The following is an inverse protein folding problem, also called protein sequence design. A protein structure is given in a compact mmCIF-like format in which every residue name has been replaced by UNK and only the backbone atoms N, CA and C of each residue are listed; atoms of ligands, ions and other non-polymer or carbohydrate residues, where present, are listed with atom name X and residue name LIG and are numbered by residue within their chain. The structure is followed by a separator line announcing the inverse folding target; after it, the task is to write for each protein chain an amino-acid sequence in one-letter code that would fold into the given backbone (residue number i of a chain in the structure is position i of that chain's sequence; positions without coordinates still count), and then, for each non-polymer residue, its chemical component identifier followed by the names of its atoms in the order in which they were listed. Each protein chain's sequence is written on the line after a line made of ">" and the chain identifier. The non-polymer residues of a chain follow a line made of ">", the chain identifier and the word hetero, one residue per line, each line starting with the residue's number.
data_IF_534548840328
#
_entry.id   IF_534548840328
#
_cell.length_a   1.000
_cell.length_b   1.000
_cell.length_c   1.000
_cell.angle_alpha   90.00
_cell.angle_beta   90.00
_cell.angle_gamma   90.00
#
_symmetry.space_group_name_H-M   'P 1'
#
loop_
_entity.id
_entity.type
_entity.pdbx_description
1 polymer ?
#
# COMPACT_ATOMS: atom_id res chain seq x y z
N UNK A 1 20.29 40.64 31.67
CA UNK A 1 19.34 40.27 30.66
C UNK A 1 19.76 39.03 29.53
N UNK A 2 19.55 37.37 30.13
CA UNK A 2 19.67 36.32 29.68
C UNK A 2 19.60 36.66 28.22
N UNK A 3 20.80 36.62 27.15
CA UNK A 3 20.40 35.56 25.62
C UNK A 3 19.29 34.40 25.74
N UNK A 4 18.10 34.76 25.18
CA UNK A 4 17.67 33.05 24.04
C UNK A 4 18.31 32.33 23.56
N UNK A 5 18.64 30.93 24.23
CA UNK A 5 19.31 30.47 22.98
C UNK A 5 17.81 29.68 22.25
N UNK A 6 18.28 29.92 20.82
CA UNK A 6 16.97 29.53 19.57
C UNK A 6 17.30 28.18 19.45
N UNK A 7 17.41 26.93 20.19
CA UNK A 7 17.66 25.63 19.56
C UNK A 7 16.83 25.24 18.18
N UNK A 8 17.44 25.77 17.76
CA UNK A 8 17.57 25.00 15.78
C UNK A 8 17.10 23.62 16.32
N UNK A 9 15.60 23.21 16.13
CA UNK A 9 16.02 22.10 15.44
C UNK A 9 16.44 21.89 14.40
N UNK A 10 17.59 20.80 14.52
CA UNK A 10 17.85 20.40 13.45
C UNK A 10 16.75 19.44 12.45
N UNK A 11 16.68 19.99 11.02
CA UNK A 11 16.09 19.16 10.07
C UNK A 11 16.83 18.11 9.60
N UNK A 12 16.37 16.72 10.52
CA UNK A 12 17.41 15.54 9.31
C UNK A 12 16.69 15.38 8.59
N UNK A 13 17.42 15.77 7.06
CA UNK A 13 17.11 15.84 5.70
C UNK A 13 16.76 13.88 6.15
N UNK A 14 15.33 14.00 5.09
CA UNK A 14 14.68 12.60 5.09
C UNK A 14 15.73 11.91 3.73
N UNK A 15 15.86 11.06 4.27
CA UNK A 15 16.13 9.53 2.73
C UNK A 15 15.22 9.64 1.74
N UNK A 16 16.36 10.49 0.62
CA UNK A 16 15.56 10.14 -0.69
C UNK A 16 15.23 9.09 -1.23
N UNK A 17 14.06 8.76 -1.93
CA UNK A 17 14.25 7.02 -1.76
C UNK A 17 13.31 7.20 -3.33
N UNK A 18 12.96 6.34 -4.33
CA UNK A 18 12.14 6.31 -5.27
C UNK A 18 10.93 5.78 -4.82
N UNK A 19 10.84 4.54 -4.45
CA UNK A 19 9.19 4.66 -3.57
C UNK A 19 9.05 3.96 -2.46
N UNK A 20 8.23 4.10 -1.63
CA UNK A 20 8.07 3.20 -0.38
C UNK A 20 6.62 2.54 -0.17
N UNK A 21 7.00 1.03 -0.28
CA UNK A 21 6.09 0.34 -0.32
C UNK A 21 5.67 -0.17 1.07
N UNK A 22 4.18 0.20 1.39
CA UNK A 22 3.52 -0.17 2.54
C UNK A 22 3.05 -1.35 2.53
N UNK A 23 2.86 -2.34 3.32
CA UNK A 23 2.50 -3.62 3.08
C UNK A 23 1.35 -3.73 4.33
N UNK A 24 -0.12 -3.49 4.01
CA UNK A 24 -0.93 -3.23 5.40
C UNK A 24 -1.20 -4.91 5.44
N UNK A 25 -0.69 -4.99 7.10
CA UNK A 25 -0.84 -6.55 7.53
C UNK A 25 -1.67 -6.14 9.10
N UNK A 26 -2.42 -7.37 9.97
CA UNK A 26 -2.76 -7.52 10.97
C UNK A 26 -1.86 -8.56 12.02
N UNK A 27 -2.42 -8.57 13.17
CA UNK A 27 -1.73 -9.15 14.35
C UNK A 27 -2.01 -10.88 13.93
N UNK A 28 -2.85 -11.17 13.11
CA UNK A 28 -3.34 -12.50 12.74
C UNK A 28 -2.45 -13.26 11.40
N UNK A 29 -2.03 -11.96 10.56
CA UNK A 29 -1.69 -12.74 9.78
C UNK A 29 -0.52 -12.30 9.65
N UNK A 30 0.12 -13.35 10.70
CA UNK A 30 1.97 -13.95 10.49
C UNK A 30 2.14 -14.49 9.41
N UNK A 31 1.50 -15.76 9.26
CA UNK A 31 1.26 -16.81 8.11
C UNK A 31 1.60 -16.01 6.70
N UNK A 32 0.95 -15.08 6.77
CA UNK A 32 0.76 -14.33 5.41
C UNK A 32 1.87 -13.58 5.34
N UNK A 33 2.55 -12.85 6.00
CA UNK A 33 4.03 -12.19 6.64
C UNK A 33 5.05 -12.76 5.71
N UNK A 34 5.04 -14.08 6.66
CA UNK A 34 6.32 -15.55 6.00
C UNK A 34 5.84 -15.88 4.92
N UNK A 35 4.72 -15.71 3.76
CA UNK A 35 4.44 -16.17 2.57
C UNK A 35 4.71 -15.06 1.60
N UNK A 36 5.03 -13.85 1.98
CA UNK A 36 5.41 -12.50 1.35
C UNK A 36 6.62 -12.54 1.41
N UNK A 37 7.60 -12.79 2.43
CA UNK A 37 8.76 -12.84 2.39
C UNK A 37 9.70 -13.98 2.02
N UNK A 38 8.53 -15.52 1.78
CA UNK A 38 9.27 -16.39 0.92
C UNK A 38 9.05 -16.60 -0.04
N UNK A 39 8.52 -14.93 -1.12
CA UNK A 39 8.15 -15.02 -2.60
C UNK A 39 8.78 -13.67 -2.58
N UNK A 40 7.85 -13.04 -2.81
CA UNK A 40 8.24 -11.56 -3.73
C UNK A 40 8.71 -10.69 -3.07
N UNK A 41 8.87 -10.27 -1.41
CA UNK A 41 9.86 -9.62 -1.01
C UNK A 41 11.27 -9.96 -0.32
N UNK A 42 12.02 -9.44 -1.01
CA UNK A 42 13.41 -9.73 -0.40
C UNK A 42 13.65 -10.06 0.58
N UNK A 43 14.47 -10.98 1.13
CA UNK A 43 15.28 -11.08 2.46
C UNK A 43 16.22 -10.22 3.06
N UNK A 44 16.58 -10.33 4.27
CA UNK A 44 16.50 -8.81 4.87
C UNK A 44 18.00 -8.60 4.42
N UNK A 45 18.45 -8.91 3.72
CA UNK A 45 20.54 -8.61 3.42
C UNK A 45 19.96 -7.79 1.75
N UNK A 46 19.22 -8.58 0.94
CA UNK A 46 18.88 -8.08 -0.23
C UNK A 46 17.89 -6.57 -0.45
N UNK A 47 17.04 -6.83 1.10
CA UNK A 47 15.94 -5.72 0.91
C UNK A 47 16.99 -4.44 1.62
N UNK A 48 17.67 -4.24 2.42
CA UNK A 48 18.61 -3.52 2.72
C UNK A 48 19.38 -2.91 1.10
N UNK A 49 20.14 -3.96 0.86
CA UNK A 49 20.41 -3.83 -0.59
C UNK A 49 19.54 -3.12 -1.15
N UNK A 50 18.63 -3.50 -1.75
CA UNK A 50 17.75 -2.61 -2.48
C UNK A 50 17.00 -1.43 -2.09
N UNK A 51 16.93 -1.05 -0.50
CA UNK A 51 16.55 0.29 -0.05
C UNK A 51 18.41 1.51 -0.40
N UNK A 52 19.47 0.97 -0.49
CA UNK A 52 20.51 1.41 -0.72
C UNK A 52 20.64 1.88 -2.29
N UNK A 53 20.60 0.48 -3.00
CA UNK A 53 21.10 0.96 -4.39
C UNK A 53 20.10 1.21 -5.19
N UNK A 54 18.41 0.95 -5.03
CA UNK A 54 17.70 1.36 -6.20
C UNK A 54 16.81 2.15 -5.30
N UNK A 55 16.56 2.60 -3.87
CA UNK A 55 15.70 3.50 -3.45
C UNK A 55 14.10 3.23 -3.07
N UNK A 56 14.22 1.80 -3.13
CA UNK A 56 12.62 0.96 -2.50
C UNK A 56 12.77 0.48 -1.45
N UNK A 57 11.94 1.07 -0.43
CA UNK A 57 12.07 0.93 0.72
C UNK A 57 10.30 -0.34 0.97
N UNK A 58 10.47 -1.21 1.61
CA UNK A 58 9.34 -2.34 1.83
C UNK A 58 9.31 -2.79 3.28
N UNK A 59 7.88 -2.09 4.09
CA UNK A 59 8.06 -2.18 5.57
C UNK A 59 6.26 -2.80 5.75
N UNK A 60 5.91 -3.95 6.12
CA UNK A 60 4.79 -4.16 7.13
C UNK A 60 4.53 -3.28 7.21
N UNK A 61 2.94 -2.64 7.53
CA UNK A 61 2.41 -1.44 8.18
C UNK A 61 1.65 -2.00 9.01
N UNK A 62 1.70 -1.97 10.67
CA UNK A 62 1.03 -2.39 11.50
C UNK A 62 0.72 -1.31 12.64
N UNK A 63 -0.04 -1.09 12.91
CA UNK A 63 -0.15 -0.08 14.39
C UNK A 63 -0.25 -1.34 15.68
N UNK A 64 -0.76 -0.63 16.79
CA UNK A 64 -0.65 -1.44 17.95
C UNK A 64 -1.42 -1.81 18.72
N UNK A 65 -1.82 -2.80 19.68
CA UNK A 65 -3.09 -3.09 20.29
C UNK A 65 -3.80 -2.25 21.45
N UNK A 66 -4.84 -2.10 21.26
CA UNK A 66 -5.87 -1.40 22.13
C UNK A 66 -5.14 -1.60 23.92
N UNK A 67 -4.26 -2.69 24.10
CA UNK A 67 -3.27 -2.89 25.44
C UNK A 67 -1.66 -2.78 25.08
N UNK A 68 -1.36 -1.58 24.91
CA UNK A 68 0.44 -1.46 24.78
C UNK A 68 0.85 -2.35 25.41
N UNK A 69 1.80 -3.02 25.03
CA UNK A 69 2.80 -3.88 25.44
C UNK A 69 2.45 -5.25 25.44
N UNK A 70 1.28 -5.25 25.39
CA UNK A 70 0.40 -6.65 25.35
C UNK A 70 1.16 -7.84 24.57
N UNK A 71 0.44 -9.06 24.46
CA UNK A 71 0.73 -10.40 24.31
C UNK A 71 1.18 -10.06 22.71
N UNK A 72 0.25 -9.35 21.64
CA UNK A 72 0.26 -9.14 20.30
C UNK A 72 0.97 -8.16 19.93
N UNK A 73 1.52 -7.22 20.61
CA UNK A 73 2.46 -6.24 21.01
C UNK A 73 3.74 -6.99 20.93
N UNK A 74 4.68 -7.69 22.00
CA UNK A 74 5.31 -8.64 22.02
C UNK A 74 5.69 -9.78 21.04
N UNK A 75 4.24 -10.11 20.11
CA UNK A 75 4.86 -10.95 19.18
C UNK A 75 5.16 -10.40 17.94
N UNK A 76 4.69 -8.84 18.08
CA UNK A 76 5.44 -8.16 16.88
C UNK A 76 6.71 -7.77 16.77
N UNK A 77 7.05 -7.66 18.47
CA UNK A 77 8.53 -7.03 18.60
C UNK A 77 9.21 -7.71 18.39
N UNK A 78 9.10 -9.64 18.44
CA UNK A 78 9.78 -10.49 18.61
C UNK A 78 10.57 -10.87 17.12
N UNK A 79 9.36 -10.74 16.24
CA UNK A 79 9.59 -10.85 15.02
C UNK A 79 10.33 -9.37 14.19
N UNK A 80 9.79 -8.45 14.43
CA UNK A 80 10.87 -6.95 14.34
C UNK A 80 12.39 -7.45 14.53
N UNK A 81 12.28 -7.85 15.49
CA UNK A 81 13.84 -8.33 15.81
C UNK A 81 14.08 -9.26 14.88
N UNK A 82 13.99 -10.12 14.39
CA UNK A 82 14.18 -11.04 13.37
C UNK A 82 14.25 -10.73 11.84
N UNK A 83 13.26 -9.83 11.57
CA UNK A 83 13.42 -9.38 10.08
C UNK A 83 13.56 -8.02 10.18
N UNK A 84 13.39 -7.27 10.62
CA UNK A 84 13.66 -5.32 10.52
C UNK A 84 12.75 -5.00 9.48
N UNK A 85 11.46 -5.50 9.53
CA UNK A 85 10.79 -4.82 8.28
C UNK A 85 9.67 -4.17 8.36
N UNK A 86 8.83 -3.70 9.97
CA UNK A 86 7.64 -3.51 10.33
C UNK A 86 8.26 -1.73 10.23
N UNK A 87 6.79 -0.94 9.72
CA UNK A 87 6.81 0.45 9.70
C UNK A 87 5.19 0.17 10.91
N UNK A 88 5.49 0.54 12.51
CA UNK A 88 5.09 0.68 13.60
C UNK A 88 4.39 1.83 13.57
N UNK A 89 2.90 2.26 13.34
CA UNK A 89 2.38 2.94 13.38
C UNK A 89 1.60 3.30 14.78
N UNK A 90 1.62 4.67 15.41
CA UNK A 90 0.75 4.93 16.24
C UNK A 90 -0.81 5.27 16.04
N UNK A 91 -1.58 3.91 16.18
CA UNK A 91 -2.66 3.61 15.49
C UNK A 91 -3.30 2.11 16.25
N UNK A 92 -4.56 2.74 16.74
CA UNK A 92 -4.91 0.93 17.91
C UNK A 92 -5.53 0.47 16.36
N UNK A 93 -5.14 -1.17 16.34
CA UNK A 93 -5.27 -1.97 14.98
C UNK A 93 -6.74 -2.13 15.69
N UNK A 94 -7.60 -2.40 14.82
CA UNK A 94 -9.48 -2.91 14.81
C UNK A 94 -9.82 -2.97 13.50
N UNK A 95 -10.89 -3.44 13.33
CA UNK A 95 -11.52 -3.89 12.13
C UNK A 95 -12.06 -2.39 11.27
N UNK A 96 -12.63 -1.95 11.59
CA UNK A 96 -13.45 -0.70 10.59
C UNK A 96 -12.22 0.30 10.67
N UNK A 97 -10.99 -0.07 11.08
CA UNK A 97 -10.40 0.79 11.34
C UNK A 97 -9.08 1.32 9.80
N UNK A 98 -9.39 0.26 9.04
CA UNK A 98 -8.18 0.33 7.73
C UNK A 98 -7.96 1.52 7.18
N UNK A 99 -8.93 2.39 6.78
CA UNK A 99 -8.86 3.95 6.29
C UNK A 99 -8.14 4.66 7.47
N UNK A 100 -8.42 4.64 8.45
CA UNK A 100 -7.41 5.68 9.63
C UNK A 100 -6.34 4.98 9.51
N UNK A 101 -5.92 3.50 9.51
CA UNK A 101 -4.47 2.90 9.24
C UNK A 101 -3.92 3.64 8.09
N UNK A 102 -4.41 3.51 6.61
CA UNK A 102 -3.95 4.05 5.73
C UNK A 102 -3.80 5.50 5.42
N UNK A 103 -4.51 6.54 6.54
CA UNK A 103 -4.23 7.96 6.32
C UNK A 103 -3.05 7.98 7.07
N UNK A 104 -2.95 7.23 8.94
CA UNK A 104 -1.49 7.23 9.53
C UNK A 104 -0.47 6.50 8.84
N UNK A 105 -0.36 5.85 7.58
CA UNK A 105 0.27 5.42 7.09
C UNK A 105 1.46 6.31 5.73
N UNK A 106 0.41 6.38 5.29
CA UNK A 106 0.85 7.71 4.37
C UNK A 106 1.66 9.11 5.09
N UNK A 107 0.78 9.57 6.23
CA UNK A 107 1.24 10.88 6.91
C UNK A 107 2.44 10.35 8.00
N UNK A 108 2.69 8.73 8.44
CA UNK A 108 4.14 8.79 8.66
C UNK A 108 5.12 8.33 7.61
N UNK A 109 5.04 7.81 6.51
CA UNK A 109 5.86 7.56 5.83
C UNK A 109 6.39 8.63 5.15
N UNK A 110 5.45 9.57 4.76
CA UNK A 110 6.23 11.43 4.19
C UNK A 110 6.85 11.85 5.41
N UNK A 111 6.76 11.52 6.73
CA UNK A 111 7.59 11.51 7.61
C UNK A 111 8.72 11.50 8.31
N UNK A 112 9.09 10.06 7.26
CA UNK A 112 10.35 9.11 7.27
C UNK A 112 11.53 9.73 5.93
N UNK A 113 10.13 9.50 5.02
CA UNK A 113 11.02 9.32 4.08
C UNK A 113 10.77 10.64 2.56
N UNK A 114 11.78 11.07 1.94
CA UNK A 114 11.31 11.52 0.94
C UNK A 114 11.20 10.88 -0.40
N UNK A 115 10.29 10.21 -0.66
CA UNK A 115 10.20 9.91 -1.78
C UNK A 115 9.00 9.87 -2.92
N UNK A 116 9.83 9.86 -4.27
CA UNK A 116 8.73 10.26 -5.24
C UNK A 116 7.63 9.61 -5.17
N UNK A 117 7.08 8.25 -5.04
CA UNK A 117 5.94 7.15 -4.90
C UNK A 117 5.61 6.51 -3.51
N UNK A 118 4.28 6.93 -3.00
CA UNK A 118 3.89 5.87 -2.22
C UNK A 118 3.19 4.66 -2.15
N UNK A 119 3.54 3.73 -1.86
CA UNK A 119 2.64 2.33 -2.46
C UNK A 119 2.20 1.93 -1.19
N UNK A 120 0.92 1.49 -1.59
CA UNK A 120 0.12 0.69 -0.55
C UNK A 120 -0.46 -0.94 -0.82
N UNK A 121 -0.01 -1.70 -0.55
CA UNK A 121 -0.27 -3.31 -0.78
C UNK A 121 -0.99 -3.77 0.29
N UNK A 122 -1.97 -5.02 0.18
CA UNK A 122 -2.46 -6.31 0.97
C UNK A 122 -1.51 -7.07 1.30
N UNK A 123 -1.44 -7.52 2.32
CA UNK A 123 -0.22 -8.94 2.93
C UNK A 123 -0.93 -10.25 2.04
N UNK A 124 -2.02 -10.15 1.09
CA UNK A 124 -2.67 -11.46 0.35
C UNK A 124 -2.29 -10.96 -1.44
N UNK A 125 -1.35 -10.30 -1.29
CA UNK A 125 -1.40 -9.64 -3.16
C UNK A 125 0.20 -10.36 -3.65
N UNK A 126 0.48 -11.02 -4.10
CA UNK A 126 1.29 -11.33 -5.27
C UNK A 126 2.00 -9.79 -5.96
N UNK A 127 3.17 -9.48 -6.08
CA UNK A 127 3.70 -8.46 -6.75
C UNK A 127 5.03 -8.72 -7.57
N UNK A 128 5.24 -8.09 -8.74
CA UNK A 128 6.51 -8.27 -8.93
C UNK A 128 7.21 -6.73 -9.63
N UNK A 129 8.00 -6.66 -8.48
CA UNK A 129 8.27 -5.35 -7.60
C UNK A 129 9.30 -4.50 -9.04
N UNK A 130 9.93 -5.34 -10.02
CA UNK A 130 10.69 -4.48 -11.02
C UNK A 130 9.62 -4.28 -12.09
N UNK A 131 8.48 -4.72 -12.20
CA UNK A 131 7.54 -4.42 -13.16
C UNK A 131 6.85 -3.02 -12.71
N UNK A 132 5.91 -3.10 -11.14
CA UNK A 132 5.70 -2.00 -10.81
C UNK A 132 6.99 -0.78 -10.70
N UNK A 133 7.92 -0.54 -10.48
CA UNK A 133 9.25 0.16 -10.14
C UNK A 133 8.91 0.92 -11.80
N UNK A 134 9.35 -0.22 -12.81
CA UNK A 134 9.39 0.58 -14.33
C UNK A 134 8.11 0.87 -14.56
N UNK A 135 6.87 1.07 -14.68
CA UNK A 135 5.57 1.64 -14.10
C UNK A 135 5.22 2.90 -14.10
N UNK A 136 6.02 3.06 -12.36
CA UNK A 136 6.13 3.99 -11.91
C UNK A 136 7.38 4.95 -12.15
N UNK A 137 8.26 4.80 -12.51
CA UNK A 137 9.02 5.32 -13.53
C UNK A 137 8.89 6.62 -13.99
N UNK A 138 8.05 5.96 -15.24
CA UNK A 138 7.46 6.42 -16.51
C UNK A 138 6.51 7.51 -15.73
N UNK A 139 6.09 7.67 -15.00
CA UNK A 139 5.22 8.73 -14.37
C UNK A 139 5.99 9.41 -13.26
N UNK A 140 7.36 9.76 -13.18
CA UNK A 140 8.31 10.46 -11.72
C UNK A 140 8.15 11.67 -12.15
N UNK A 141 7.83 12.31 -13.32
CA UNK A 141 8.02 13.63 -14.08
C UNK A 141 6.53 14.33 -13.88
N UNK A 142 5.45 13.52 -13.89
CA UNK A 142 3.65 13.98 -13.88
C UNK A 142 3.43 14.79 -11.88
N UNK A 143 3.30 15.84 -12.01
CA UNK A 143 2.34 15.97 -10.75
C UNK A 143 1.22 15.36 -10.33
N UNK A 144 1.03 15.25 -8.76
CA UNK A 144 -0.23 14.51 -8.44
C UNK A 144 -0.75 13.00 -9.34
N UNK A 145 -0.01 12.19 -9.09
CA UNK A 145 -0.36 11.16 -10.16
C UNK A 145 -0.95 10.24 -8.87
N UNK A 146 -2.35 9.38 -9.53
CA UNK A 146 -2.79 8.74 -7.98
C UNK A 146 -2.92 7.19 -9.45
N UNK A 147 -2.15 6.10 -9.17
CA UNK A 147 -1.96 4.95 -10.01
C UNK A 147 -2.70 3.95 -9.49
N UNK A 148 -3.40 2.88 -9.96
CA UNK A 148 -4.06 1.76 -9.44
C UNK A 148 -4.71 1.29 -10.61
N UNK A 149 -5.41 0.25 -10.28
CA UNK A 149 -6.77 -0.61 -11.13
C UNK A 149 -7.98 0.61 -11.06
N UNK A 150 -8.24 1.08 -11.55
CA UNK A 150 -9.17 2.13 -11.50
C UNK A 150 -10.79 1.42 -11.71
N UNK A 151 -11.86 1.56 -10.56
CA UNK A 151 -12.84 0.64 -11.18
C UNK A 151 -13.69 2.03 -9.93
N UNK A 152 -15.19 1.79 -10.94
CA UNK A 152 -16.31 2.65 -9.97
C UNK A 152 -17.25 0.96 -9.83
N UNK A 153 -17.91 1.34 -8.71
CA UNK A 153 -19.07 0.14 -8.60
C UNK A 153 -20.05 0.71 -7.44
N UNK A 154 -21.01 -0.32 -6.96
CA UNK A 154 -22.71 0.53 -6.28
C UNK A 154 -22.12 0.38 -5.04
N UNK A 155 -22.40 1.94 -4.60
CA UNK A 155 -22.71 2.39 -3.34
C UNK A 155 -23.05 1.08 -2.21
N UNK A 156 -22.57 0.51 -1.24
CA UNK A 156 -23.00 -0.43 -0.40
C UNK A 156 -24.14 0.02 0.68
N UNK A 157 -25.22 0.28 -0.12
CA UNK A 157 -25.99 1.43 1.31
C UNK A 157 -26.88 0.04 2.14
N UNK A 158 -27.02 -0.96 1.37
CA UNK A 158 -27.84 -2.36 2.25
C UNK A 158 -27.26 -2.57 3.88
N UNK A 159 -27.68 -2.66 4.93
CA UNK A 159 -27.44 -3.14 6.27
C UNK A 159 -27.33 -4.48 6.46
N UNK A 160 -26.13 -4.37 6.60
CA UNK A 160 -25.55 -6.03 6.75
C UNK A 160 -25.16 -6.71 5.61
N UNK A 161 -24.57 -6.17 4.74
CA UNK A 161 -23.46 -6.61 3.84
C UNK A 161 -22.23 -6.05 4.14
N UNK A 162 -21.14 -6.39 4.25
CA UNK A 162 -19.33 -6.12 4.75
C UNK A 162 -19.17 -5.05 3.69
N UNK A 163 -18.69 -4.19 4.66
CA UNK A 163 -18.64 -2.84 4.17
C UNK A 163 -19.62 -1.79 3.34
N UNK A 164 -20.80 -2.14 4.51
CA UNK A 164 -21.95 -1.36 4.31
C UNK A 164 -21.34 -0.03 4.74
N UNK A 165 -21.87 0.79 3.93
CA UNK A 165 -21.47 2.62 4.13
C UNK A 165 -22.75 3.03 4.85
N UNK A 166 -22.51 3.38 5.70
CA UNK A 166 -24.13 4.38 6.96
C UNK A 166 -24.03 5.39 6.19
N UNK A 167 -22.62 6.22 5.37
CA UNK A 167 -23.13 7.52 4.68
C UNK A 167 -23.16 7.25 3.47
N UNK A 168 -24.35 6.22 3.01
CA UNK A 168 -24.08 6.57 1.48
C UNK A 168 -25.34 7.37 0.44
N UNK A 169 -25.71 7.75 1.39
CA UNK A 169 -26.39 9.31 0.85
C UNK A 169 -25.75 10.59 0.76
N UNK A 170 -24.22 9.89 0.71
CA UNK A 170 -23.13 11.53 0.36
C UNK A 170 -22.59 11.32 -1.17
N UNK A 171 -23.21 9.94 -1.50
CA UNK A 171 -22.66 9.94 -2.45
C UNK A 171 -23.91 9.55 -3.90
N UNK A 172 -25.19 10.48 -3.31
CA UNK A 172 -26.09 10.69 -4.26
C UNK A 172 -27.18 9.56 -3.35
N UNK A 173 -28.14 9.11 -4.56
CA UNK A 173 -29.38 8.61 -4.21
C UNK A 173 -28.87 6.84 -4.72
N UNK A 174 -30.04 5.94 -3.59
CA UNK A 174 -29.49 4.40 -4.28
C UNK A 174 -29.90 3.84 -5.54
N UNK A 175 -29.02 3.39 -5.57
CA UNK A 175 -28.13 2.63 -6.74
C UNK A 175 -26.92 3.17 -7.36
N UNK A 176 -26.66 4.82 -6.93
CA UNK A 176 -25.20 5.53 -7.22
C UNK A 176 -24.15 4.22 -7.06
N UNK A 177 -23.17 4.94 -7.87
CA UNK A 177 -21.72 3.97 -7.58
C UNK A 177 -21.04 5.35 -6.96
N UNK A 178 -20.08 4.78 -6.53
CA UNK A 178 -18.68 5.00 -5.92
C UNK A 178 -18.12 6.13 -6.96
N UNK A 179 -17.66 7.28 -6.59
CA UNK A 179 -16.89 7.93 -7.79
C UNK A 179 -15.72 6.90 -8.27
N UNK A 180 -14.98 7.12 -9.39
CA UNK A 180 -13.52 5.99 -10.09
C UNK A 180 -12.77 6.65 -9.10
N UNK A 181 -12.11 5.17 -8.67
CA UNK A 181 -10.71 4.72 -7.46
C UNK A 181 -10.31 3.54 -7.54
N UNK A 182 -9.22 4.08 -7.13
CA UNK A 182 -8.28 2.78 -7.53
C UNK A 182 -8.66 1.55 -6.58
N UNK A 183 -8.59 -0.18 -6.80
CA UNK A 183 -8.87 -1.21 -6.18
C UNK A 183 -7.84 -0.97 -4.77
N UNK A 184 -8.62 -1.38 -3.44
CA UNK A 184 -7.73 -1.75 -2.35
C UNK A 184 -6.19 -2.17 -2.67
N UNK A 185 -6.48 -3.68 -3.16
CA UNK A 185 -5.41 -4.48 -3.28
C UNK A 185 -3.74 -3.58 -2.91
N UNK A 186 -3.78 -3.00 -4.35
CA UNK A 186 -2.35 -2.42 -4.55
C UNK A 186 -2.51 -1.07 -5.56
N UNK A 187 -2.46 0.51 -4.32
CA UNK A 187 -2.17 1.76 -5.35
C UNK A 187 -1.11 2.39 -5.19
N UNK A 188 -0.40 3.39 -5.84
CA UNK A 188 0.29 4.55 -5.74
C UNK A 188 0.16 5.39 -5.90
N UNK A 189 0.58 6.53 -5.11
CA UNK A 189 0.52 8.19 -5.23
C UNK A 189 1.54 8.77 -4.99
N UNK A 190 1.89 10.09 -5.95
CA UNK A 190 3.02 10.80 -6.08
C UNK A 190 3.24 11.36 -4.22
N UNK A 191 4.45 12.12 -4.71
CA UNK A 191 4.75 12.81 -3.17
C UNK A 191 3.87 13.82 -2.78
N UNK A 192 3.24 14.62 -3.52
CA UNK A 192 2.68 15.28 -3.00
C UNK A 192 1.18 15.10 -3.07
N UNK A 193 0.76 14.13 -3.53
CA UNK A 193 -0.63 13.50 -2.46
C UNK A 193 -0.59 12.94 -1.41
N UNK A 194 0.91 12.27 -1.04
CA UNK A 194 1.04 11.91 0.40
C UNK A 194 1.41 12.96 1.01
N UNK A 195 2.30 13.89 0.98
CA UNK A 195 2.18 14.90 1.23
C UNK A 195 0.58 15.56 2.05
N UNK A 196 0.09 16.01 1.01
CA UNK A 196 -1.32 16.40 0.89
C UNK A 196 -2.36 15.86 1.97
N UNK A 197 -2.10 14.25 2.02
CA UNK A 197 -2.36 13.33 3.11
C UNK A 197 -1.89 13.68 4.36
N UNK A 198 -0.88 13.87 4.57
CA UNK A 198 -0.01 14.21 5.96
C UNK A 198 -0.14 15.70 6.59
N UNK A 199 -0.59 16.60 5.44
CA UNK A 199 -0.84 18.18 5.59
C UNK A 199 -2.42 18.32 6.64
N UNK A 200 -3.02 17.83 5.54
CA UNK A 200 -4.69 17.59 5.95
C UNK A 200 -5.58 16.39 6.56
N UNK A 201 -4.87 15.89 7.26
CA UNK A 201 -5.00 14.32 8.10
C UNK A 201 -6.47 14.48 8.87
N UNK A 202 -6.51 15.76 9.36
CA UNK A 202 -7.49 15.59 10.89
C UNK A 202 -9.11 16.09 10.10
N UNK A 203 -9.25 16.55 8.83
CA UNK A 203 -10.16 16.72 8.30
C UNK A 203 -10.43 16.08 6.98
N UNK A 204 -9.50 15.07 6.40
CA UNK A 204 -9.83 13.87 5.70
C UNK A 204 -10.81 13.06 6.12
N UNK A 205 -12.48 13.11 5.36
CA UNK A 205 -13.04 11.77 5.94
C UNK A 205 -12.74 10.56 5.90
N UNK A 206 -13.35 9.57 6.89
CA UNK A 206 -13.04 8.27 6.33
C UNK A 206 -14.44 7.46 5.88
N UNK A 207 -14.79 6.60 4.61
CA UNK A 207 -15.63 6.04 4.52
C UNK A 207 -15.72 4.36 5.00
N UNK A 208 -16.31 3.93 4.99
CA UNK A 208 -16.04 2.11 5.33
C UNK A 208 -15.41 1.34 4.53
N UNK A 209 -14.98 1.83 3.47
CA UNK A 209 -13.80 1.34 2.44
C UNK A 209 -13.42 1.82 2.40
N UNK A 210 -11.71 1.79 2.30
CA UNK A 210 -10.68 2.27 2.90
C UNK A 210 -10.03 2.59 1.03
N UNK A 211 -10.04 2.06 0.07
CA UNK A 211 -10.04 2.48 -1.09
C UNK A 211 -10.92 3.95 -1.74
N UNK A 212 -12.31 3.81 -1.18
CA UNK A 212 -13.11 4.85 -1.22
C UNK A 212 -12.59 5.52 -0.43
N UNK A 213 -12.33 5.23 0.53
CA UNK A 213 -11.82 6.28 1.46
C UNK A 213 -10.73 7.42 0.58
N UNK A 214 -9.35 6.86 0.34
CA UNK A 214 -8.44 7.25 -0.20
C UNK A 214 -8.72 8.30 -1.53
N UNK A 215 -9.53 7.16 -2.79
CA UNK A 215 -10.51 8.29 -4.04
C UNK A 215 -10.94 9.70 -3.70
N UNK A 216 -11.91 9.87 -2.19
CA UNK A 216 -12.56 10.61 -1.89
C UNK A 216 -11.74 12.21 -1.83
N UNK A 217 -10.76 11.54 -1.17
CA UNK A 217 -9.42 12.48 -0.70
C UNK A 217 -8.66 13.37 -2.10
N UNK A 218 -9.02 12.66 -2.89
CA UNK A 218 -8.41 13.23 -4.31
C UNK A 218 -9.40 13.76 -5.38
N UNK A 219 -10.97 13.61 -5.27
CA UNK A 219 -11.65 13.74 -6.34
C UNK A 219 -11.96 15.53 -6.42
N UNK A 220 -11.67 16.30 -5.36
CA UNK A 220 -11.28 18.28 -5.60
C UNK A 220 -10.18 18.17 -5.92
N UNK A 221 -9.30 17.44 -5.92
CA UNK A 221 -8.03 17.91 -6.62
C UNK A 221 -7.70 17.62 -8.18
N UNK A 222 -6.88 18.33 -8.97
CA UNK A 222 -6.09 18.49 -10.12
C UNK A 222 -5.43 17.01 -9.91
N UNK A 223 -5.84 15.95 -9.63
CA UNK A 223 -5.02 14.24 -10.13
C UNK A 223 -5.20 13.73 -11.61
N UNK A 224 -4.03 13.62 -11.39
CA UNK A 224 -3.66 12.44 -13.06
C UNK A 224 -4.18 10.97 -12.40
N UNK A 225 -5.42 10.80 -12.90
CA UNK A 225 -5.52 9.16 -12.01
C UNK A 225 -5.41 8.59 -13.35
N UNK A 226 -4.35 7.21 -12.96
CA UNK A 226 -3.82 6.23 -14.10
C UNK A 226 -4.48 4.94 -13.75
N UNK A 227 -5.34 4.75 -14.74
CA UNK A 227 -6.01 3.55 -14.78
C UNK A 227 -4.83 1.89 -15.58
N UNK A 228 -4.50 1.69 -14.78
CA UNK A 228 -3.05 0.40 -15.46
C UNK A 228 -3.92 -0.58 -14.99
N UNK A 229 -4.55 -1.77 -15.44
CA UNK A 229 -5.24 -3.15 -15.10
C UNK A 229 -3.85 -4.42 -15.17
N UNK A 230 -2.73 -3.53 -15.22
CA UNK A 230 -1.58 -5.01 -14.92
C UNK A 230 -1.52 -4.72 -13.25
N UNK A 231 -2.15 -3.79 -12.71
CA UNK A 231 -2.28 -3.69 -11.54
C UNK A 231 -3.57 -4.38 -10.55
N UNK A 232 -4.45 -5.35 -11.34
CA UNK A 232 -5.17 -6.01 -10.76
C UNK A 232 -5.56 -7.52 -11.65
N UNK A 233 -4.63 -8.19 -12.03
CA UNK A 233 -4.54 -9.40 -12.99
C UNK A 233 -4.92 -10.20 -11.77
N UNK A 234 -6.00 -11.14 -12.29
CA UNK A 234 -6.21 -12.63 -11.74
C UNK A 234 -5.08 -13.58 -11.40
N UNK A 235 -5.17 -14.41 -10.82
CA UNK A 235 -4.31 -15.61 -10.60
C UNK A 235 -4.31 -16.36 -11.81
N UNK A 236 -3.18 -17.60 -11.69
CA UNK A 236 -3.30 -18.57 -13.17
C UNK A 236 -4.61 -19.15 -13.52
N UNK A 237 -4.96 -19.00 -14.83
CA UNK A 237 -4.33 -18.77 -15.77
C UNK A 237 -3.98 -17.33 -16.31
N UNK A 238 -4.99 -16.50 -15.58
CA UNK A 238 -4.79 -15.16 -16.33
C UNK A 238 -3.61 -14.63 -16.28
N UNK A 239 -2.53 -14.11 -15.41
CA UNK A 239 -1.32 -13.30 -14.99
C UNK A 239 -0.35 -14.42 -15.97
N UNK A 240 -0.64 -15.54 -16.46
CA UNK A 240 1.06 -16.23 -17.04
C UNK A 240 0.28 -15.83 -18.98
N UNK A 241 -1.32 -15.59 -18.94
CA UNK A 241 -1.35 -15.71 -20.40
C UNK A 241 -0.66 -14.15 -20.65
N UNK A 242 -1.00 -12.96 -19.83
CA UNK A 242 -0.62 -11.97 -20.13
C UNK A 242 0.98 -11.65 -19.82
N UNK A 243 1.67 -12.72 -19.45
CA UNK A 243 2.93 -12.28 -19.13
C UNK A 243 3.35 -13.30 -20.65
N UNK A 244 3.05 -14.15 -21.29
CA UNK A 244 2.94 -14.50 -22.20
C UNK A 244 2.80 -13.63 -23.36
N UNK A 245 1.89 -12.52 -23.38
CA UNK A 245 1.37 -11.72 -23.72
C UNK A 245 2.49 -10.52 -24.06
N UNK A 246 3.28 -10.55 -23.54
CA UNK A 246 4.28 -9.52 -23.20
C UNK A 246 3.86 -7.86 -22.46
N UNK A 247 2.88 -8.59 -21.55
CA UNK A 247 1.85 -7.81 -20.41
C UNK A 247 2.37 -7.64 -19.22
N UNK A 248 2.95 -8.16 -18.50
CA UNK A 248 3.70 -8.69 -17.49
C UNK A 248 2.72 -8.27 -16.41
N UNK A 249 2.28 -8.52 -15.52
CA UNK A 249 1.38 -7.99 -14.39
C UNK A 249 1.82 -7.91 -13.14
N UNK A 250 1.71 -6.25 -13.00
CA UNK A 250 2.49 -5.76 -11.60
C UNK A 250 1.77 -6.28 -10.23
N UNK A 251 0.33 -6.72 -10.41
CA UNK A 251 -0.53 -6.98 -9.07
C UNK A 251 -1.33 -8.40 -9.44
N UNK A 252 -1.57 -9.62 -8.77
CA UNK A 252 -2.21 -10.36 -8.99
C UNK A 252 -2.99 -11.47 -7.87
N UNK A 253 -3.88 -11.34 -7.83
CA UNK A 253 -4.75 -11.45 -6.75
C UNK A 253 -6.11 -12.09 -7.91
N UNK A 254 -7.15 -12.53 -6.34
CA UNK A 254 -8.08 -12.87 -6.59
C UNK A 254 -9.73 -11.86 -6.22
N UNK A 255 -10.10 -11.57 -7.45
CA UNK A 255 -11.76 -10.48 -7.00
C UNK A 255 -12.25 -11.60 -5.97
N UNK A 256 -12.71 -13.19 -5.73
CA UNK A 256 -13.50 -13.34 -4.77
C UNK A 256 -13.39 -13.41 -3.78
N UNK A 257 -11.51 -13.16 -3.04
CA UNK A 257 -11.34 -13.01 -2.09
C UNK A 257 -11.17 -11.68 -1.51
N UNK A 258 -10.79 -10.81 -2.43
CA UNK A 258 -10.00 -9.31 -2.82
C UNK A 258 -8.91 -9.43 -1.98
N UNK A 259 -7.72 -10.21 -2.47
CA UNK A 259 -6.54 -10.66 -2.17
C UNK A 259 -6.54 -12.39 -2.88
N UNK A 260 -5.47 -12.91 -3.14
CA UNK A 260 -5.41 -14.39 -3.18
C UNK A 260 -6.00 -14.97 -1.81
N UNK A 261 -7.30 -15.90 -2.52
CA UNK A 261 -7.93 -16.92 -1.57
C UNK A 261 -6.70 -17.72 -0.87
N UNK A 262 -6.73 -18.10 -0.21
CA UNK A 262 -5.76 -19.01 0.84
C UNK A 262 -4.43 -18.86 0.29
N UNK A 263 -3.81 -17.13 0.50
CA UNK A 263 -2.99 -16.50 0.57
C UNK A 263 -1.63 -17.18 0.96
N UNK A 264 -1.83 -17.79 2.13
CA UNK A 264 -0.61 -18.52 3.10
C UNK A 264 -0.01 -19.82 2.20
N UNK A 265 -0.84 -20.69 1.21
CA UNK A 265 -0.71 -21.74 0.19
C UNK A 265 -0.57 -21.22 -1.05
N UNK A 266 -1.16 -20.42 -1.22
CA UNK A 266 -1.29 -20.30 -2.90
C UNK A 266 -0.36 -19.15 -3.69
N UNK A 267 0.03 -18.12 -2.33
CA UNK A 267 1.24 -17.51 -3.30
C UNK A 267 2.18 -17.87 -3.79
N UNK A 268 2.86 -18.77 -3.16
CA UNK A 268 3.76 -19.46 -3.82
C UNK A 268 3.76 -20.27 -4.98
N UNK A 269 2.57 -20.52 -5.64
CA UNK A 269 2.21 -20.89 -6.79
C UNK A 269 2.07 -19.93 -7.83
N UNK A 270 1.53 -18.86 -7.13
CA UNK A 270 0.73 -17.63 -7.87
C UNK A 270 2.41 -17.30 -8.21
N UNK A 271 3.56 -16.99 -7.68
CA UNK A 271 4.97 -16.30 -7.76
C UNK A 271 5.74 -16.91 -8.90
N UNK A 272 5.68 -18.58 -8.31
CA UNK A 272 5.89 -19.44 -9.50
C UNK A 272 5.92 -19.22 -11.10
N UNK A 273 4.64 -18.74 -10.78
CA UNK A 273 3.90 -18.77 -12.80
C UNK A 273 3.15 -17.81 -13.22
N UNK A 274 3.53 -16.76 -12.06
CA UNK A 274 3.05 -14.92 -12.95
C UNK A 274 4.76 -14.08 -12.31
N UNK A 275 4.98 -14.71 -11.62
CA UNK A 275 6.43 -13.85 -11.56
C UNK A 275 7.41 -13.40 -12.43
N UNK A 276 7.73 -12.38 -12.34
CA UNK A 276 8.82 -12.07 -13.06
C UNK A 276 10.33 -12.55 -12.90
N UNK A 277 11.37 -12.46 -13.74
CA UNK A 277 12.47 -13.35 -13.72
C UNK A 277 13.30 -12.61 -12.83
N UNK A 278 13.96 -13.66 -11.61
CA UNK A 278 14.45 -12.99 -10.35
C UNK A 278 15.56 -11.65 -10.22
N UNK A 279 15.89 -12.03 -11.55
CA UNK A 279 17.36 -10.42 -11.71
C UNK A 279 16.40 -9.29 -12.37
N UNK A 280 15.31 -9.62 -12.61
CA UNK A 280 14.04 -8.30 -13.51
C UNK A 280 14.71 -6.88 -12.31
N UNK A 281 14.28 -7.08 -10.83
CA UNK A 281 14.44 -6.14 -9.97
C UNK A 281 15.83 -5.65 -10.30
N UNK A 282 16.69 -6.26 -10.23
CA UNK A 282 18.55 -5.80 -10.32
C UNK A 282 19.33 -5.20 -11.47
N UNK A 283 18.06 -5.43 -12.68
CA UNK A 283 18.72 -5.64 -13.97
C UNK A 283 17.84 -4.07 -14.35
N UNK A 284 16.86 -3.92 -13.83
CA UNK A 284 16.15 -2.62 -13.89
C UNK A 284 16.76 -1.11 -13.44
N UNK A 285 16.11 -0.38 -14.48
CA UNK A 285 16.83 1.04 -14.11
C UNK A 285 15.61 1.99 -14.26
N UNK A 286 15.71 2.78 -12.95
CA UNK A 286 14.47 3.61 -12.54
C UNK A 286 14.49 4.86 -12.96
#
# INVERSE_FOLDING_TARGET
>A
MSSGNTQTVESTSRKKCFMVIGINTAFSSRKRRDSVRATWMPQVEERKKLEDEKGIVIRFVIGHSSTSGGILDRAIEAEEKLHGDFLRLNHVEGYLELSAKTKTYFSTAVALWDADFYVKVDDDVHVNLATLGLTLSMHRMKPRVYIGCMKSGPVLAQKGVKYHEPEYWKFGEVGNKYFRHATGQLYAISQDLATYISTNQDVLHKYANEDVSLGSWFIGLDVEHIDDRRMCCGTPPDCEWKAQAGNMCIATFDWRCSGICRSVERIKVVHQRCGEDENALWTATF
#
